data_IF_133553754220
#
_entry.id   IF_133553754220
#
_cell.length_a   1.000
_cell.length_b   1.000
_cell.length_c   1.000
_cell.angle_alpha   90.00
_cell.angle_beta   90.00
_cell.angle_gamma   90.00
#
_symmetry.space_group_name_H-M   'P 1'
#
loop_
_entity.id
_entity.type
_entity.pdbx_description
1 polymer ?
#
# COMPACT_ATOMS: atom_id res chain seq x y z
N UNK A 1 9.52 31.21 13.61
CA UNK A 1 9.32 32.02 13.01
C UNK A 1 7.91 31.13 12.02
N UNK A 2 6.73 32.17 11.92
CA UNK A 2 5.87 31.79 10.99
C UNK A 2 6.05 32.00 10.06
N UNK A 3 5.32 32.24 8.78
CA UNK A 3 5.32 32.83 7.78
C UNK A 3 4.02 33.86 7.66
N UNK A 4 4.83 35.19 7.60
CA UNK A 4 4.50 36.64 8.35
C UNK A 4 3.16 36.93 6.39
N UNK A 5 2.53 37.75 7.04
CA UNK A 5 1.41 37.90 5.90
C UNK A 5 2.18 38.29 4.54
N UNK A 6 2.93 39.37 4.71
CA UNK A 6 4.57 39.95 3.52
C UNK A 6 4.73 38.40 3.04
N UNK A 7 5.26 37.84 3.47
CA UNK A 7 5.67 36.24 3.25
C UNK A 7 4.37 35.47 2.38
N UNK A 8 3.34 35.32 2.89
CA UNK A 8 1.67 34.81 2.40
C UNK A 8 1.79 35.85 0.99
N UNK A 9 1.29 37.47 0.87
CA UNK A 9 1.00 37.43 -0.19
C UNK A 9 1.96 37.32 -1.42
N UNK A 10 3.67 37.34 -1.09
CA UNK A 10 4.85 36.99 -2.49
C UNK A 10 4.22 35.70 -2.15
N UNK A 11 3.87 34.95 -1.60
CA UNK A 11 3.76 33.33 -2.55
C UNK A 11 2.11 32.99 -3.10
N UNK A 12 1.16 33.95 -2.42
CA UNK A 12 0.05 33.77 -3.27
C UNK A 12 0.30 34.58 -4.64
N UNK A 13 0.85 35.81 -4.77
CA UNK A 13 1.29 36.16 -5.85
C UNK A 13 2.35 35.33 -6.88
N UNK A 14 3.01 34.40 -6.56
CA UNK A 14 3.80 33.00 -7.19
C UNK A 14 2.19 31.84 -7.39
N UNK A 15 2.18 31.63 -6.92
CA UNK A 15 0.81 30.81 -6.94
C UNK A 15 -0.12 31.24 -7.92
N UNK A 16 -0.66 32.38 -7.93
CA UNK A 16 -1.21 33.20 -9.49
C UNK A 16 -1.00 32.82 -10.37
N UNK A 17 0.66 33.11 -10.53
CA UNK A 17 1.51 32.66 -11.92
C UNK A 17 1.07 32.00 -12.80
N UNK A 18 1.60 30.39 -11.56
CA UNK A 18 1.57 29.47 -11.66
C UNK A 18 0.33 28.68 -12.52
N UNK A 19 -1.22 29.34 -11.71
CA UNK A 19 -2.33 28.79 -11.66
C UNK A 19 -2.85 29.41 -13.46
N UNK A 20 -2.37 30.38 -13.20
CA UNK A 20 -2.70 31.17 -14.80
C UNK A 20 -2.09 30.94 -15.77
N UNK A 21 -1.03 29.81 -15.68
CA UNK A 21 -0.16 28.90 -16.86
C UNK A 21 -0.56 27.80 -17.14
N UNK A 22 -1.46 27.45 -16.04
CA UNK A 22 -2.29 25.81 -16.33
C UNK A 22 -3.58 25.87 -16.73
N UNK A 23 -3.63 26.89 -17.66
CA UNK A 23 -4.70 26.55 -18.29
C UNK A 23 -5.31 25.11 -18.84
N UNK A 24 -6.27 24.43 -17.92
CA UNK A 24 -5.98 22.93 -17.93
C UNK A 24 -5.49 22.35 -19.83
N UNK A 25 -3.92 21.53 -19.91
CA UNK A 25 -3.70 21.39 -21.17
C UNK A 25 -4.44 19.86 -20.85
N UNK A 26 -5.24 19.41 -21.51
CA UNK A 26 -5.96 18.80 -22.67
C UNK A 26 -6.31 17.65 -22.10
N UNK A 27 -7.94 18.00 -21.03
CA UNK A 27 -8.53 16.27 -20.79
C UNK A 27 -9.01 16.60 -22.11
N UNK A 28 -9.04 16.32 -23.14
CA UNK A 28 -9.44 16.11 -24.34
C UNK A 28 -8.66 14.77 -24.58
N UNK A 29 -6.96 14.81 -24.03
CA UNK A 29 -6.61 13.28 -24.61
C UNK A 29 -6.67 12.12 -23.39
N UNK A 30 -7.27 12.22 -22.37
CA UNK A 30 -7.29 11.47 -21.43
C UNK A 30 -8.16 10.44 -21.77
N UNK A 31 -9.68 10.76 -22.18
CA UNK A 31 -10.71 9.46 -22.99
C UNK A 31 -9.79 8.53 -24.16
N UNK A 32 -9.06 9.24 -25.16
CA UNK A 32 -8.28 8.74 -26.18
C UNK A 32 -6.88 7.75 -25.34
N UNK A 33 -6.62 8.48 -24.32
CA UNK A 33 -5.18 7.49 -23.84
C UNK A 33 -6.05 6.14 -22.84
N UNK A 34 -6.96 6.76 -22.59
CA UNK A 34 -7.79 5.57 -21.99
C UNK A 34 -8.12 4.34 -22.77
N UNK A 35 -8.58 4.50 -23.70
CA UNK A 35 -8.93 3.16 -25.06
C UNK A 35 -7.82 2.38 -25.03
N UNK A 36 -6.11 3.30 -24.71
CA UNK A 36 -5.33 2.30 -25.62
C UNK A 36 -4.79 1.71 -23.85
N UNK A 37 -5.92 1.56 -22.44
CA UNK A 37 -5.19 1.13 -21.94
C UNK A 37 -6.07 -0.43 -21.62
N UNK A 38 -7.13 -0.91 -23.00
CA UNK A 38 -7.38 -2.22 -23.48
C UNK A 38 -6.06 -3.50 -23.72
N UNK A 39 -5.28 -2.63 -24.49
CA UNK A 39 -4.18 -3.78 -23.77
C UNK A 39 -2.57 -2.62 -24.33
N UNK A 40 -2.00 -2.38 -22.96
CA UNK A 40 -0.62 -1.91 -23.30
C UNK A 40 0.39 -2.69 -23.11
N UNK A 41 1.16 -2.41 -24.06
CA UNK A 41 2.37 -3.81 -24.41
C UNK A 41 3.56 -3.05 -24.31
N UNK A 42 4.64 -3.11 -24.29
CA UNK A 42 6.12 -2.66 -23.99
C UNK A 42 7.43 -3.91 -24.40
N UNK A 43 7.90 -3.91 -25.76
CA UNK A 43 8.87 -4.77 -25.63
C UNK A 43 8.37 -6.33 -26.08
N UNK A 44 7.40 -6.12 -26.58
CA UNK A 44 6.77 -7.48 -26.58
C UNK A 44 6.07 -8.30 -25.59
N UNK A 45 5.78 -7.74 -24.10
CA UNK A 45 5.04 -8.10 -22.95
C UNK A 45 3.96 -7.03 -22.45
N UNK A 46 3.18 -7.69 -22.19
CA UNK A 46 2.25 -7.03 -21.77
C UNK A 46 2.15 -6.47 -20.44
N UNK A 47 2.07 -4.77 -20.65
CA UNK A 47 2.35 -3.93 -19.15
C UNK A 47 0.96 -4.16 -18.35
N UNK A 48 -0.01 -4.09 -19.06
CA UNK A 48 -1.79 -3.75 -18.82
C UNK A 48 -2.68 -4.13 -19.40
N UNK A 49 -3.79 -4.90 -19.25
CA UNK A 49 -4.72 -5.28 -19.80
C UNK A 49 -5.96 -5.14 -19.04
N UNK A 50 -6.74 -5.13 -20.05
CA UNK A 50 -8.25 -4.25 -19.28
C UNK A 50 -8.74 -5.90 -18.98
N UNK A 51 -9.55 -6.13 -17.93
CA UNK A 51 -10.14 -7.84 -17.44
C UNK A 51 -11.81 -7.31 -18.23
N UNK A 52 -12.10 -8.13 -19.03
CA UNK A 52 -13.19 -7.80 -19.69
C UNK A 52 -13.24 -6.40 -20.79
N UNK A 53 -14.37 -6.00 -21.18
CA UNK A 53 -14.34 -4.60 -21.54
C UNK A 53 -13.81 -3.86 -20.77
N UNK A 54 -13.17 -2.53 -21.50
CA UNK A 54 -12.64 -1.49 -20.47
C UNK A 54 -14.09 -0.16 -20.35
N UNK A 55 -13.72 -0.23 -19.37
CA UNK A 55 -15.44 0.91 -19.46
C UNK A 55 -14.75 1.71 -18.13
N UNK A 56 -15.60 2.84 -17.62
CA UNK A 56 -15.84 3.82 -16.51
C UNK A 56 -17.23 3.68 -15.81
N UNK A 57 -17.37 2.96 -14.69
CA UNK A 57 -18.51 3.79 -13.92
C UNK A 57 -18.48 4.26 -13.04
N UNK A 58 -19.52 4.77 -12.80
CA UNK A 58 -19.97 6.04 -11.83
C UNK A 58 -21.43 4.97 -11.01
N UNK A 59 -21.05 5.35 -9.33
CA UNK A 59 -22.25 5.15 -8.40
C UNK A 59 -22.84 6.15 -7.63
N UNK A 60 -23.75 6.23 -7.48
CA UNK A 60 -24.49 7.24 -6.44
C UNK A 60 -24.58 7.08 -4.88
N UNK A 61 -23.66 7.96 -3.96
CA UNK A 61 -23.37 7.76 -2.95
C UNK A 61 -24.38 6.87 -2.29
N UNK A 62 -25.55 7.48 -1.87
CA UNK A 62 -26.70 7.56 -1.13
C UNK A 62 -27.25 6.21 -1.47
N UNK A 63 -27.39 5.84 -2.73
CA UNK A 63 -27.83 4.52 -3.27
C UNK A 63 -27.35 3.47 -3.11
N UNK A 64 -25.64 3.77 -3.06
CA UNK A 64 -24.64 2.62 -2.92
C UNK A 64 -24.40 2.39 -1.01
N UNK A 65 -24.66 2.97 -0.41
CA UNK A 65 -24.84 3.08 0.78
C UNK A 65 -26.15 2.23 1.58
N UNK A 66 -26.67 2.61 0.88
CA UNK A 66 -28.74 1.66 1.19
C UNK A 66 -28.54 0.61 0.45
N UNK A 67 -27.53 -0.02 -0.35
CA UNK A 67 -27.70 -1.35 -0.88
C UNK A 67 -27.00 -2.53 0.01
N UNK A 68 -27.19 -3.88 -0.03
CA UNK A 68 -27.28 -4.36 0.54
C UNK A 68 -25.93 -5.05 0.68
N UNK A 69 -24.87 -5.00 1.77
CA UNK A 69 -23.43 -5.20 1.70
C UNK A 69 -23.28 -6.96 1.26
N UNK A 70 -22.47 -7.03 0.59
CA UNK A 70 -22.31 -8.25 0.03
C UNK A 70 -21.63 -9.44 1.05
N UNK A 71 -20.82 -8.50 1.75
CA UNK A 71 -20.15 -9.49 3.17
C UNK A 71 -20.36 -9.20 4.18
N UNK A 72 -21.03 -9.61 4.89
CA UNK A 72 -21.60 -9.35 6.37
C UNK A 72 -20.50 -9.08 7.61
N UNK A 73 -19.40 -9.96 7.09
CA UNK A 73 -17.95 -9.63 7.87
C UNK A 73 -16.58 -9.05 7.10
N UNK A 74 -15.97 -8.33 7.30
CA UNK A 74 -14.92 -7.91 6.96
C UNK A 74 -13.73 -8.04 8.05
N UNK A 75 -12.36 -8.21 7.70
CA UNK A 75 -11.14 -8.29 8.62
C UNK A 75 -10.49 -7.24 7.79
N UNK A 76 -9.74 -6.79 8.56
CA UNK A 76 -8.35 -5.83 8.04
C UNK A 76 -7.40 -6.14 8.89
N UNK A 77 -6.15 -5.62 8.26
CA UNK A 77 -4.91 -5.95 8.53
C UNK A 77 -4.23 -4.57 8.64
N UNK A 78 -3.72 -3.55 9.69
CA UNK A 78 -2.60 -3.12 9.85
C UNK A 78 -1.64 -2.75 10.75
N UNK A 79 -0.38 -2.21 10.55
CA UNK A 79 1.13 -2.69 11.48
C UNK A 79 1.83 -1.37 11.90
N UNK A 80 1.52 -1.33 13.07
CA UNK A 80 2.48 -0.09 13.56
C UNK A 80 3.60 -0.23 14.20
N UNK A 81 4.33 1.07 13.95
CA UNK A 81 5.77 1.07 13.88
C UNK A 81 6.37 2.27 15.29
N UNK A 82 7.37 2.07 15.35
CA UNK A 82 8.02 3.18 16.91
C UNK A 82 8.43 4.46 15.89
N UNK A 83 8.86 4.04 14.48
CA UNK A 83 9.85 4.82 13.94
C UNK A 83 11.25 3.60 14.12
N UNK A 84 12.55 3.65 12.80
CA UNK A 84 14.00 3.41 13.01
C UNK A 84 14.21 3.99 14.36
N UNK A 85 14.68 3.01 15.56
CA UNK A 85 15.43 3.87 16.74
C UNK A 85 17.34 3.79 15.85
N UNK A 86 18.15 5.03 15.56
CA UNK A 86 18.99 4.82 15.65
C UNK A 86 19.81 5.59 16.95
N UNK A 87 21.17 4.80 17.12
CA UNK A 87 22.03 4.57 18.09
C UNK A 87 23.80 4.93 18.21
N UNK A 88 24.44 5.57 18.26
CA UNK A 88 25.49 6.09 18.73
C UNK A 88 26.76 4.89 18.03
N UNK A 89 26.15 3.86 18.77
CA UNK A 89 27.08 2.35 18.62
C UNK A 89 26.83 2.27 17.45
N UNK A 90 26.31 2.81 16.13
CA UNK A 90 25.63 2.42 14.72
C UNK A 90 24.65 1.17 14.60
N UNK A 91 24.09 1.07 15.65
CA UNK A 91 23.20 0.29 16.00
C UNK A 91 21.25 0.94 15.58
N UNK A 92 20.51 0.30 14.84
CA UNK A 92 19.47 0.21 14.13
C UNK A 92 18.32 -0.65 14.53
N UNK A 93 17.45 -0.06 15.17
CA UNK A 93 16.01 -0.83 15.46
C UNK A 93 15.10 -0.28 15.50
N UNK A 94 14.07 -1.26 14.71
CA UNK A 94 12.24 -0.61 14.84
C UNK A 94 11.86 -1.94 15.75
N UNK A 95 10.86 -1.41 15.91
CA UNK A 95 9.76 -2.17 16.59
C UNK A 95 8.16 -2.30 15.98
N UNK A 96 7.85 -2.95 15.33
CA UNK A 96 6.26 -3.15 14.64
C UNK A 96 5.74 -4.22 15.24
N UNK A 97 4.48 -3.55 15.34
CA UNK A 97 3.75 -4.74 15.45
C UNK A 97 2.88 -4.50 14.96
N UNK A 98 1.44 -5.96 14.20
CA UNK A 98 0.53 -6.18 13.85
C UNK A 98 -0.97 -6.39 14.51
N UNK A 99 -1.58 -5.42 14.32
CA UNK A 99 -3.54 -6.18 14.74
C UNK A 99 -4.53 -6.53 13.56
N UNK A 100 -5.39 -7.29 13.43
CA UNK A 100 -6.41 -7.58 12.69
C UNK A 100 -7.68 -6.78 13.12
N UNK A 101 -8.55 -5.93 12.48
CA UNK A 101 -9.57 -5.59 12.85
C UNK A 101 -11.01 -6.66 12.23
N UNK A 102 -11.62 -6.43 13.29
CA UNK A 102 -13.28 -6.70 12.10
C UNK A 102 -13.91 -6.11 12.47
N UNK A 103 -15.23 -6.13 11.61
CA UNK A 103 -16.77 -5.69 11.36
C UNK A 103 -17.86 -6.71 10.86
N UNK A 104 -18.51 -7.02 11.74
CA UNK A 104 -18.43 -6.75 13.37
C UNK A 104 -17.42 -6.65 14.11
N UNK A 105 -17.45 -6.41 15.59
CA UNK A 105 -16.23 -6.24 16.36
C UNK A 105 -15.92 -7.66 16.39
N UNK A 106 -14.68 -8.15 16.81
CA UNK A 106 -14.55 -9.31 17.59
C UNK A 106 -13.11 -9.28 18.48
N UNK A 107 -13.59 -9.46 19.70
CA UNK A 107 -12.72 -9.16 20.62
C UNK A 107 -11.32 -10.25 20.70
N UNK A 108 -11.98 -11.47 20.35
CA UNK A 108 -10.79 -12.48 20.39
C UNK A 108 -9.61 -12.26 19.28
N UNK A 109 -10.40 -11.83 18.29
CA UNK A 109 -9.70 -11.49 16.87
C UNK A 109 -8.69 -9.97 17.54
N UNK A 110 -9.14 -9.43 18.02
CA UNK A 110 -8.48 -7.54 18.38
C UNK A 110 -7.58 -8.08 19.85
N UNK A 111 -7.62 -8.79 20.70
CA UNK A 111 -6.64 -9.35 21.51
C UNK A 111 -5.50 -9.89 21.29
N UNK A 112 -5.07 -10.44 20.13
CA UNK A 112 -4.04 -10.75 19.15
C UNK A 112 -2.87 -9.85 18.75
N UNK A 113 -1.90 -10.40 19.13
CA UNK A 113 -0.82 -9.46 18.83
C UNK A 113 0.32 -9.97 18.02
N UNK A 114 1.08 -9.36 17.12
CA UNK A 114 2.24 -9.97 16.52
C UNK A 114 3.56 -9.25 16.87
N UNK A 115 4.52 -8.72 17.23
CA UNK A 115 5.40 -7.85 17.32
C UNK A 115 6.70 -8.72 16.73
N UNK A 116 7.17 -7.53 16.14
CA UNK A 116 8.69 -7.95 15.45
C UNK A 116 9.90 -6.78 15.55
N UNK A 117 10.63 -7.03 16.35
CA UNK A 117 11.73 -6.26 16.64
C UNK A 117 13.12 -6.08 15.23
N UNK A 118 13.20 -5.36 15.03
CA UNK A 118 14.59 -5.84 13.39
C UNK A 118 15.15 -4.43 13.96
N UNK A 119 16.54 -5.81 13.76
CA UNK A 119 18.17 -4.96 14.57
C UNK A 119 18.59 -4.67 12.91
N UNK A 120 19.33 -4.18 12.88
CA UNK A 120 20.79 -3.80 12.36
C UNK A 120 21.97 -3.11 12.81
N UNK A 121 23.11 -3.62 12.87
CA UNK A 121 24.67 -2.83 12.86
C UNK A 121 25.56 -3.37 11.82
N UNK A 122 26.38 -2.79 11.32
CA UNK A 122 27.40 -3.21 10.55
C UNK A 122 28.48 -3.60 11.50
N UNK A 123 28.63 -3.69 12.58
CA UNK A 123 29.79 -4.59 12.94
C UNK A 123 29.23 -5.65 13.25
N UNK A 124 30.22 -6.44 12.79
CA UNK A 124 30.23 -7.99 12.95
C UNK A 124 30.58 -8.51 14.66
N UNK A 125 31.28 -7.69 15.39
CA UNK A 125 31.35 -7.32 16.83
C UNK A 125 29.82 -7.54 17.58
N UNK A 126 29.05 -7.03 17.30
CA UNK A 126 27.93 -7.06 17.70
C UNK A 126 27.61 -7.90 17.98
N UNK A 127 26.69 -8.58 18.64
CA UNK A 127 25.87 -9.46 19.00
C UNK A 127 24.97 -9.20 19.78
N UNK A 128 23.54 -9.65 18.84
CA UNK A 128 22.12 -9.34 19.10
C UNK A 128 21.72 -10.50 19.68
N UNK A 129 21.04 -11.09 20.98
CA UNK A 129 19.83 -12.21 21.10
C UNK A 129 18.94 -11.82 20.36
N UNK A 130 18.79 -12.72 18.80
CA UNK A 130 17.66 -12.90 18.51
C UNK A 130 17.05 -14.15 19.08
N UNK A 131 15.41 -14.19 18.73
CA UNK A 131 14.89 -15.32 19.12
C UNK A 131 15.05 -16.26 17.75
N UNK A 132 14.98 -17.74 18.68
CA UNK A 132 14.76 -18.98 18.05
C UNK A 132 13.27 -19.43 17.08
N UNK A 133 12.72 -18.00 17.44
CA UNK A 133 11.34 -18.66 16.89
C UNK A 133 10.17 -17.44 17.84
N UNK A 134 9.03 -17.41 17.96
CA UNK A 134 7.93 -16.80 18.25
C UNK A 134 8.22 -16.96 19.87
N UNK A 135 8.27 -15.92 20.50
CA UNK A 135 8.33 -16.15 22.34
C UNK A 135 6.96 -15.24 22.39
N UNK A 136 5.49 -16.57 23.19
CA UNK A 136 4.67 -15.99 23.61
C UNK A 136 4.62 -15.11 24.81
N UNK A 137 3.20 -13.92 24.57
CA UNK A 137 3.08 -13.20 25.93
C UNK A 137 1.79 -13.24 26.39
N UNK A 138 1.11 -12.68 27.12
CA UNK A 138 -0.60 -11.92 27.66
C UNK A 138 -0.17 -13.36 27.48
N UNK A 139 -0.94 -14.85 28.39
CA UNK A 139 -1.70 -16.06 28.05
C UNK A 139 -1.60 -16.41 26.71
N UNK A 140 -0.69 -16.39 25.52
CA UNK A 140 -0.33 -16.81 24.13
C UNK A 140 -1.68 -15.73 23.36
N UNK A 141 -2.15 -14.80 23.86
CA UNK A 141 -2.74 -13.57 22.93
C UNK A 141 -1.76 -12.55 22.31
N UNK A 142 -0.31 -12.60 22.78
CA UNK A 142 0.59 -12.26 21.82
C UNK A 142 1.95 -13.11 21.59
N UNK A 143 2.29 -12.55 20.43
CA UNK A 143 3.84 -12.94 20.52
C UNK A 143 4.58 -12.36 19.52
N UNK A 144 6.40 -11.89 20.30
CA UNK A 144 7.18 -11.84 19.72
C UNK A 144 8.03 -12.31 19.10
N UNK A 145 9.51 -11.77 17.94
CA UNK A 145 10.24 -11.74 17.41
C UNK A 145 11.27 -10.79 17.46
N UNK A 146 12.81 -11.12 17.83
CA UNK A 146 13.52 -10.25 17.42
C UNK A 146 14.22 -10.88 16.22
N UNK A 147 14.42 -10.24 15.25
CA UNK A 147 15.15 -10.42 14.40
C UNK A 147 16.38 -9.09 13.88
N UNK A 148 17.70 -10.30 13.00
CA UNK A 148 18.95 -9.26 12.78
C UNK A 148 19.13 -9.03 11.03
N UNK A 149 18.83 -7.92 10.77
CA UNK A 149 19.10 -8.18 9.39
C UNK A 149 21.13 -8.17 9.69
N UNK A 150 21.81 -8.84 8.40
CA UNK A 150 23.24 -9.71 8.50
C UNK A 150 24.03 -8.25 8.24
N UNK A 151 25.21 -8.00 9.12
CA UNK A 151 26.02 -7.10 9.08
C UNK A 151 26.75 -7.05 7.08
N UNK A 152 26.92 -5.98 7.03
CA UNK A 152 27.25 -5.75 5.33
C UNK A 152 26.27 -5.95 4.13
N UNK A 153 25.45 -6.00 4.28
CA UNK A 153 23.97 -6.19 3.48
C UNK A 153 23.56 -4.82 3.08
N UNK A 154 23.46 -3.91 4.02
CA UNK A 154 23.31 -2.44 3.90
C UNK A 154 24.31 -1.25 3.96
N UNK A 155 24.45 -0.75 2.77
CA UNK A 155 25.33 0.48 3.26
C UNK A 155 24.56 2.23 3.34
N UNK A 156 23.49 1.85 2.27
CA UNK A 156 22.09 3.60 2.48
C UNK A 156 21.07 2.34 3.28
N UNK A 157 20.19 3.64 3.31
CA UNK A 157 18.61 3.17 3.76
C UNK A 157 18.55 2.33 4.74
N UNK A 158 19.52 2.25 5.73
CA UNK A 158 19.12 1.23 6.93
C UNK A 158 18.18 1.30 7.55
N UNK A 159 17.45 2.44 8.10
CA UNK A 159 16.53 3.02 8.53
C UNK A 159 15.56 2.27 8.10
N UNK A 160 15.18 2.60 6.82
CA UNK A 160 13.94 2.40 5.96
C UNK A 160 13.67 0.67 5.61
N UNK A 161 15.07 0.02 5.79
CA UNK A 161 15.22 -1.31 5.63
C UNK A 161 14.72 -2.43 6.74
N UNK A 162 15.27 -1.36 7.52
CA UNK A 162 15.21 -2.18 9.46
C UNK A 162 13.67 -2.23 9.16
N UNK A 163 13.11 -0.92 9.31
CA UNK A 163 11.19 -0.51 9.07
C UNK A 163 10.92 -1.60 8.21
N UNK A 164 11.24 -1.53 6.99
CA UNK A 164 10.05 -2.44 5.54
C UNK A 164 10.14 -3.71 6.71
N UNK A 165 11.60 -4.58 7.36
CA UNK A 165 11.66 -5.88 7.72
C UNK A 165 10.51 -6.05 9.13
N UNK A 166 10.53 -4.87 9.86
CA UNK A 166 9.86 -5.35 10.79
C UNK A 166 8.62 -5.18 11.03
N UNK A 167 7.80 -4.05 9.70
CA UNK A 167 6.52 -4.09 9.70
C UNK A 167 6.12 -5.17 8.59
N UNK A 168 6.78 -5.73 7.58
CA UNK A 168 6.25 -6.51 6.61
C UNK A 168 6.22 -7.87 7.40
N UNK A 169 7.55 -8.06 7.96
CA UNK A 169 7.29 -9.64 8.71
C UNK A 169 6.52 -9.82 10.26
N UNK A 170 6.01 -8.43 10.24
CA UNK A 170 4.48 -8.71 11.50
C UNK A 170 3.37 -8.41 10.61
N UNK A 171 3.14 -7.80 9.74
CA UNK A 171 2.56 -8.14 9.10
C UNK A 171 1.83 -9.31 8.46
N UNK A 172 2.46 -10.00 8.05
CA UNK A 172 2.59 -11.21 7.22
C UNK A 172 2.39 -12.08 8.17
N UNK A 173 3.12 -12.36 8.84
CA UNK A 173 3.14 -13.49 9.86
C UNK A 173 1.69 -13.21 10.89
N UNK A 174 0.93 -12.25 11.27
CA UNK A 174 -0.36 -11.91 11.72
C UNK A 174 -1.29 -12.33 10.67
N UNK A 175 -0.66 -12.23 10.07
CA UNK A 175 -2.26 -12.82 8.73
C UNK A 175 -2.51 -14.29 8.68
N UNK A 176 -0.99 -14.91 8.34
CA UNK A 176 -0.80 -16.02 8.08
C UNK A 176 -1.21 -16.78 9.79
N UNK A 177 -0.81 -16.46 10.74
CA UNK A 177 -1.58 -16.80 12.19
C UNK A 177 -3.00 -17.04 12.38
N UNK A 178 -3.66 -15.74 11.59
CA UNK A 178 -5.16 -15.60 12.28
C UNK A 178 -6.19 -16.29 10.87
N UNK A 179 -5.05 -16.22 9.75
CA UNK A 179 -6.39 -16.39 8.56
C UNK A 179 -7.45 -17.35 8.10
N UNK A 180 -6.70 -18.71 8.89
CA UNK A 180 -7.58 -19.70 8.78
C UNK A 180 -8.80 -19.84 10.12
N UNK A 181 -8.95 -18.57 10.65
CA UNK A 181 -9.82 -18.36 11.77
C UNK A 181 -11.24 -17.13 11.33
N UNK A 182 -10.48 -17.15 9.97
CA UNK A 182 -11.78 -15.86 9.22
C UNK A 182 -13.23 -16.83 9.04
N UNK A 183 -13.66 -16.09 8.81
CA UNK A 183 -15.16 -16.88 8.41
C UNK A 183 -15.23 -17.04 6.85
N UNK A 184 -15.95 -18.21 6.01
CA UNK A 184 -15.82 -18.26 5.13
C UNK A 184 -16.15 -17.32 4.22
N UNK A 185 -16.88 -16.85 4.70
CA UNK A 185 -17.72 -15.80 3.66
C UNK A 185 -17.52 -14.23 4.17
N UNK A 186 -16.27 -14.21 4.52
CA UNK A 186 -16.00 -12.80 4.86
C UNK A 186 -14.99 -12.31 3.75
N UNK A 187 -14.36 -10.58 3.83
CA UNK A 187 -14.08 -9.80 2.80
C UNK A 187 -12.32 -8.93 3.75
N UNK A 188 -11.36 -9.64 3.04
CA UNK A 188 -10.48 -9.20 3.75
C UNK A 188 -9.73 -8.07 2.92
N UNK A 189 -9.33 -6.94 4.07
CA UNK A 189 -8.60 -5.98 3.34
C UNK A 189 -7.29 -5.71 4.20
N UNK A 190 -6.13 -5.52 3.01
CA UNK A 190 -4.84 -5.21 3.63
C UNK A 190 -4.85 -3.42 3.45
N UNK A 191 -3.97 -3.18 4.18
CA UNK A 191 -4.12 -1.30 4.34
C UNK A 191 -3.00 -1.09 3.65
N UNK A 192 -3.02 -1.48 2.24
CA UNK A 192 -1.77 -1.37 1.58
C UNK A 192 -2.15 -1.75 0.11
N UNK A 193 -1.25 -1.93 -0.76
CA UNK A 193 -0.77 -3.36 -1.39
C UNK A 193 -0.64 -4.61 -1.11
N UNK A 194 -1.28 -5.62 -1.99
CA UNK A 194 -1.54 -6.94 -1.46
C UNK A 194 0.14 -7.70 -1.49
N UNK A 195 1.03 -6.62 -1.64
CA UNK A 195 2.71 -7.27 -1.87
C UNK A 195 3.68 -6.27 -1.53
N UNK A 196 4.95 -6.36 -0.81
CA UNK A 196 5.79 -5.92 -0.09
C UNK A 196 6.79 -5.12 -1.56
N UNK A 197 6.10 -4.04 -1.86
CA UNK A 197 6.58 -3.34 -3.24
C UNK A 197 7.66 -2.87 -2.98
N UNK A 198 7.96 -2.70 -1.92
CA UNK A 198 9.32 -1.92 -1.75
C UNK A 198 10.80 -2.84 -1.12
N UNK A 199 10.10 -3.95 -0.60
CA UNK A 199 11.04 -5.25 -0.21
C UNK A 199 11.52 -5.81 -1.70
N UNK A 200 10.32 -6.05 -2.58
CA UNK A 200 10.34 -6.61 -3.59
C UNK A 200 11.31 -5.97 -4.91
N UNK A 201 11.10 -4.78 -4.90
CA UNK A 201 12.01 -3.93 -5.21
C UNK A 201 13.97 -4.34 -4.95
N UNK A 202 14.18 -4.06 -3.51
CA UNK A 202 15.11 -4.52 -3.75
C UNK A 202 15.31 -5.77 -3.80
N UNK A 203 14.39 -6.85 -3.86
CA UNK A 203 15.17 -8.02 -4.09
C UNK A 203 15.52 -8.58 -5.42
N UNK A 204 14.87 -7.75 -6.26
CA UNK A 204 14.94 -7.72 -7.91
C UNK A 204 15.77 -6.74 -8.55
N UNK A 205 16.06 -5.45 -7.69
CA UNK A 205 17.29 -4.57 -8.33
C UNK A 205 18.43 -4.62 -7.75
N UNK A 206 19.64 -5.13 -8.33
CA UNK A 206 20.77 -5.35 -8.72
C UNK A 206 21.28 -4.03 -7.61
N UNK A 207 21.87 -3.71 -6.09
CA UNK A 207 22.19 -2.53 -5.54
C UNK A 207 23.85 -2.80 -4.69
N UNK A 208 24.74 -2.25 -4.85
CA UNK A 208 26.26 -2.07 -3.97
C UNK A 208 25.48 -1.71 -2.55
N UNK A 209 24.14 -1.05 -2.48
CA UNK A 209 24.07 -0.29 -1.11
C UNK A 209 23.22 -1.09 -0.68
N UNK A 210 22.35 -2.00 -1.03
CA UNK A 210 21.38 -2.62 -0.64
C UNK A 210 21.12 -4.01 -1.24
N UNK A 211 21.97 -5.08 -0.39
CA UNK A 211 21.94 -6.59 -1.02
C UNK A 211 20.79 -7.20 -0.08
N UNK A 212 19.89 -6.84 0.57
CA UNK A 212 18.82 -7.70 1.39
C UNK A 212 18.61 -8.97 0.51
N UNK A 213 18.50 -9.20 -0.91
CA UNK A 213 18.08 -10.72 -1.19
C UNK A 213 18.68 -11.72 -0.77
N UNK A 214 19.94 -11.79 -0.23
CA UNK A 214 20.71 -12.63 0.47
C UNK A 214 19.97 -12.40 2.26
N UNK A 215 19.13 -11.97 2.51
CA UNK A 215 18.21 -11.91 4.09
C UNK A 215 17.52 -12.65 3.94
N UNK A 216 17.52 -13.91 4.99
CA UNK A 216 16.23 -14.79 4.96
C UNK A 216 15.00 -14.28 5.98
N UNK A 217 15.32 -13.20 6.44
CA UNK A 217 13.98 -12.61 6.88
C UNK A 217 13.41 -11.89 5.55
N UNK A 218 13.82 -11.12 4.69
CA UNK A 218 13.52 -10.89 3.62
C UNK A 218 12.68 -11.83 2.67
N UNK A 219 13.25 -13.55 2.57
CA UNK A 219 12.58 -14.16 1.70
C UNK A 219 11.69 -14.86 2.61
N UNK A 220 11.86 -14.94 3.83
CA UNK A 220 10.48 -15.44 4.84
C UNK A 220 9.29 -14.44 4.48
N UNK A 221 9.59 -13.43 4.43
CA UNK A 221 8.68 -12.11 4.55
C UNK A 221 8.04 -12.21 2.75
N UNK A 222 8.55 -12.47 2.07
CA UNK A 222 8.43 -12.52 -0.02
C UNK A 222 7.28 -14.26 0.57
N UNK A 223 7.95 -15.18 1.22
CA UNK A 223 7.05 -16.61 1.19
C UNK A 223 5.73 -16.45 1.70
N UNK A 224 5.79 -15.54 3.05
CA UNK A 224 4.52 -15.48 3.60
C UNK A 224 3.74 -14.84 2.51
N UNK A 225 3.83 -13.62 2.29
CA UNK A 225 2.91 -13.02 1.17
C UNK A 225 2.25 -14.12 -0.17
N UNK A 226 2.83 -15.35 -0.58
CA UNK A 226 2.87 -16.00 -1.24
C UNK A 226 1.62 -17.16 -0.99
N UNK A 227 2.17 -17.07 0.48
CA UNK A 227 1.23 -18.14 1.45
C UNK A 227 -0.24 -17.78 1.81
N UNK A 228 -0.49 -16.29 1.78
CA UNK A 228 -1.42 -15.86 2.39
C UNK A 228 -2.22 -15.71 0.72
N UNK A 229 -1.53 -15.47 -0.10
CA UNK A 229 -1.88 -15.58 -1.55
C UNK A 229 -2.75 -16.93 -1.94
N UNK A 230 -2.01 -17.96 -1.45
CA UNK A 230 -1.85 -19.22 -1.72
C UNK A 230 -3.39 -19.70 -0.63
N UNK A 231 -3.31 -19.19 0.57
CA UNK A 231 -4.51 -19.38 0.85
C UNK A 231 -5.92 -18.67 0.74
N UNK A 232 -5.94 -18.04 0.14
CA UNK A 232 -6.78 -16.86 -0.41
C UNK A 232 -7.73 -17.33 -2.17
N UNK A 233 -6.26 -17.62 -3.12
CA UNK A 233 -6.81 -18.35 -4.12
C UNK A 233 -7.39 -19.51 -4.03
N UNK A 234 -6.94 -20.56 -3.23
CA UNK A 234 -7.75 -21.76 -3.29
C UNK A 234 -8.49 -21.86 -2.32
N UNK A 235 -8.95 -21.45 -1.40
CA UNK A 235 -10.46 -21.33 -0.60
C UNK A 235 -11.21 -20.10 -1.29
N UNK A 236 -11.05 -19.29 -2.44
CA UNK A 236 -11.78 -18.40 -3.12
C UNK A 236 -12.36 -17.18 -2.04
N UNK A 237 -11.53 -17.04 -1.04
CA UNK A 237 -11.80 -16.18 -0.15
C UNK A 237 -11.23 -14.58 -0.90
N UNK A 238 -12.01 -13.83 -0.66
CA UNK A 238 -12.00 -12.45 -1.52
C UNK A 238 -10.60 -11.76 -0.68
N UNK A 239 -10.10 -11.10 -1.12
CA UNK A 239 -9.21 -10.17 -0.72
C UNK A 239 -8.75 -8.97 -1.41
N UNK A 240 -8.40 -7.89 -0.82
CA UNK A 240 -7.62 -6.93 -1.60
C UNK A 240 -6.46 -6.21 -0.38
N UNK A 241 -6.01 -5.24 -1.53
CA UNK A 241 -4.72 -4.60 -1.19
C UNK A 241 -5.59 -3.06 -1.31
N UNK A 242 -6.09 -2.14 0.33
CA UNK A 242 -6.21 -1.07 -0.59
C UNK A 242 -5.48 0.56 -0.16
N UNK A 243 -5.11 0.67 -1.29
CA UNK A 243 -3.60 1.92 -1.25
C UNK A 243 -4.38 3.07 -1.75
N UNK A 244 -4.13 3.76 -0.41
CA UNK A 244 -4.64 5.32 -0.16
C UNK A 244 -3.69 6.40 -0.99
N UNK A 245 -2.58 5.89 -1.20
CA UNK A 245 -1.61 6.96 -2.02
C UNK A 245 -1.17 5.96 -3.14
N UNK A 246 -1.78 5.72 -4.26
CA UNK A 246 -0.52 5.14 -5.47
C UNK A 246 0.34 5.80 -5.98
N UNK A 247 1.36 5.50 -6.14
CA UNK A 247 2.44 6.10 -6.41
C UNK A 247 3.23 5.37 -7.63
N UNK A 248 2.48 4.72 -8.39
CA UNK A 248 2.81 3.76 -9.60
C UNK A 248 3.05 4.87 -10.51
N UNK A 249 3.60 4.42 -11.92
CA UNK A 249 4.39 5.38 -12.73
C UNK A 249 4.32 4.71 -14.02
N UNK A 250 3.63 3.21 -14.27
CA UNK A 250 4.31 2.55 -14.89
C UNK A 250 3.87 2.56 -16.30
N UNK A 251 2.81 2.83 -16.17
CA UNK A 251 1.67 3.64 -17.36
C UNK A 251 2.29 4.81 -17.87
N UNK A 252 2.54 5.69 -17.06
CA UNK A 252 3.09 7.26 -17.74
C UNK A 252 4.56 6.48 -18.57
N UNK A 253 5.26 6.16 -17.84
CA UNK A 253 6.19 5.43 -18.24
C UNK A 253 6.33 5.12 -19.61
N UNK A 254 5.25 3.90 -19.88
CA UNK A 254 5.54 3.14 -20.74
C UNK A 254 4.96 4.05 -21.86
N UNK A 255 3.66 4.81 -21.79
CA UNK A 255 3.38 5.95 -22.81
C UNK A 255 4.29 6.29 -23.98
N UNK A 256 5.04 7.43 -22.72
CA UNK A 256 6.40 8.28 -23.09
C UNK A 256 7.28 6.80 -23.51
N UNK A 257 7.27 5.91 -23.11
CA UNK A 257 8.62 5.32 -23.96
C UNK A 257 8.22 4.30 -25.76
N UNK A 258 6.83 4.25 -25.29
CA UNK A 258 6.44 3.31 -26.55
C UNK A 258 6.06 4.30 -27.32
N UNK A 259 5.21 5.55 -27.08
CA UNK A 259 4.61 6.08 -27.73
C UNK A 259 4.99 7.19 -28.01
N UNK A 260 6.01 7.54 -27.65
CA UNK A 260 6.58 8.77 -28.24
C UNK A 260 5.48 10.13 -27.11
N UNK A 261 4.81 9.59 -26.64
CA UNK A 261 3.73 10.98 -25.86
C UNK A 261 5.04 11.44 -24.88
N UNK A 262 6.01 12.53 -25.00
CA UNK A 262 7.02 12.84 -24.48
C UNK A 262 6.38 14.33 -23.18
N UNK A 263 5.00 14.44 -24.12
CA UNK A 263 4.27 15.85 -23.86
C UNK A 263 3.10 15.35 -22.81
N UNK A 264 3.03 14.12 -22.36
CA UNK A 264 1.80 14.19 -20.56
C UNK A 264 1.91 15.33 -20.16
N UNK A 265 0.60 15.60 -19.64
CA UNK A 265 1.50 16.45 -18.62
C UNK A 265 1.55 15.24 -17.13
N UNK A 266 1.16 14.27 -17.16
CA UNK A 266 0.82 13.56 -16.13
C UNK A 266 2.30 12.42 -15.45
N UNK A 267 2.92 12.54 -14.43
CA UNK A 267 4.02 11.98 -14.17
C UNK A 267 3.62 10.81 -13.71
N UNK A 268 2.72 10.60 -12.56
CA UNK A 268 2.18 9.42 -11.86
C UNK A 268 0.72 8.98 -12.26
N UNK A 269 0.58 7.57 -12.53
CA UNK A 269 -0.52 6.91 -12.95
C UNK A 269 -1.47 7.49 -12.03
N UNK A 270 -1.32 7.58 -11.46
CA UNK A 270 -2.75 8.13 -10.39
C UNK A 270 -3.29 9.59 -10.77
N UNK A 271 -2.51 10.36 -11.13
CA UNK A 271 -2.59 11.63 -11.36
C UNK A 271 -3.49 11.67 -13.08
N UNK A 272 -3.24 11.03 -13.69
CA UNK A 272 -4.15 10.36 -15.08
C UNK A 272 -5.11 9.89 -14.84
N UNK A 273 -5.18 8.75 -13.71
CA UNK A 273 -6.55 8.07 -13.51
C UNK A 273 -7.81 9.32 -12.61
N UNK A 274 -7.01 10.17 -11.68
CA UNK A 274 -7.72 10.95 -11.30
C UNK A 274 -8.45 12.01 -12.69
N UNK A 275 -7.96 12.34 -13.41
CA UNK A 275 -8.34 12.92 -15.06
C UNK A 275 -9.64 12.42 -15.42
N UNK A 276 -9.27 11.14 -15.46
CA UNK A 276 -10.08 10.10 -16.20
C UNK A 276 -11.10 9.91 -15.71
N UNK A 277 -11.35 10.22 -14.20
CA UNK A 277 -12.43 9.65 -13.82
C UNK A 277 -13.58 10.93 -12.96
N UNK A 278 -12.57 11.78 -12.63
CA UNK A 278 -12.70 13.37 -12.45
C UNK A 278 -14.19 13.61 -13.42
N UNK A 279 -15.60 14.52 -12.61
CA UNK A 279 -16.74 14.26 -13.75
C UNK A 279 -16.21 15.53 -14.61
N UNK A 280 -16.45 15.94 -15.51
CA UNK A 280 -15.73 16.70 -16.47
C UNK A 280 -16.88 17.72 -16.08
N UNK A 281 -15.99 19.06 -16.12
CA UNK A 281 -16.84 20.14 -16.39
C UNK A 281 -17.98 20.73 -17.08
N UNK A 282 -17.99 19.67 -18.32
CA UNK A 282 -19.77 19.23 -18.97
C UNK A 282 -21.00 19.13 -18.09
N UNK A 283 -20.74 18.75 -16.91
CA UNK A 283 -21.35 18.23 -15.68
C UNK A 283 -21.55 19.30 -15.16
N UNK A 284 -20.63 20.39 -14.68
CA UNK A 284 -20.92 20.95 -13.99
C UNK A 284 -20.86 22.68 -15.12
N UNK A 285 -21.34 23.03 -16.46
CA UNK A 285 -21.74 23.92 -17.53
C UNK A 285 -23.11 23.83 -17.89
N UNK A 286 -24.22 22.80 -17.18
CA UNK A 286 -25.49 23.28 -16.56
C UNK A 286 -25.76 24.16 -15.71
N UNK A 287 -26.22 25.35 -16.16
CA UNK A 287 -26.20 26.63 -15.96
C UNK A 287 -27.28 26.74 -14.64
N UNK A 288 -26.65 26.29 -13.19
CA UNK A 288 -27.47 26.01 -12.21
C UNK A 288 -27.21 24.86 -11.50
N UNK A 289 -26.44 23.89 -11.97
CA UNK A 289 -25.59 23.06 -10.72
C UNK A 289 -24.87 23.30 -9.77
N UNK A 290 -25.47 23.57 -8.58
CA UNK A 290 -24.53 23.61 -7.30
C UNK A 290 -23.44 23.12 -7.29
N UNK A 291 -22.37 23.54 -6.64
CA UNK A 291 -21.45 22.60 -6.40
C UNK A 291 -21.05 21.46 -5.68
N UNK A 292 -22.34 21.19 -5.03
CA UNK A 292 -23.13 19.77 -4.50
C UNK A 292 -22.63 19.03 -5.34
N UNK A 293 -23.36 18.87 -6.14
CA UNK A 293 -24.03 17.44 -7.44
C UNK A 293 -23.26 16.93 -7.84
N UNK A 294 -21.66 17.57 -8.06
CA UNK A 294 -20.56 16.37 -8.33
C UNK A 294 -20.48 15.83 -7.74
N UNK A 295 -20.30 15.95 -6.02
CA UNK A 295 -19.89 15.36 -4.83
C UNK A 295 -20.57 13.94 -4.62
N UNK A 296 -21.86 14.13 -5.49
CA UNK A 296 -22.53 12.82 -4.60
C UNK A 296 -22.00 11.40 -5.23
N UNK A 297 -21.43 11.68 -6.39
CA UNK A 297 -21.22 10.23 -7.00
C UNK A 297 -19.41 9.71 -6.69
N UNK A 298 -19.38 7.96 -6.55
CA UNK A 298 -17.98 7.60 -7.08
C UNK A 298 -17.87 7.13 -8.09
N UNK A 299 -16.48 7.36 -8.96
CA UNK A 299 -16.46 7.01 -10.41
C UNK A 299 -14.91 6.31 -10.05
N UNK A 300 -15.14 5.05 -11.01
CA UNK A 300 -14.36 3.57 -10.94
C UNK A 300 -14.20 3.59 -12.29
N UNK A 301 -12.67 2.70 -12.35
CA UNK A 301 -12.55 2.01 -13.39
C UNK A 301 -12.96 0.70 -13.38
N UNK A 302 -13.22 -0.14 -15.11
CA UNK A 302 -12.71 -1.97 -14.98
C UNK A 302 -11.73 -1.85 -14.24
N UNK A 303 -11.56 -3.50 -13.76
CA UNK A 303 -10.11 -3.77 -13.60
C UNK A 303 -9.04 -4.23 -14.43
N UNK A 304 -8.16 -3.91 -13.99
CA UNK A 304 -6.94 -4.61 -15.24
C UNK A 304 -5.90 -5.39 -14.91
N UNK A 305 -5.49 -5.51 -15.59
CA UNK A 305 -3.85 -7.11 -14.89
C UNK A 305 -2.87 -6.46 -15.13
N UNK A 306 -1.88 -6.28 -14.65
CA UNK A 306 -1.02 -6.02 -14.58
C UNK A 306 0.14 -7.02 -14.43
N UNK A 307 0.65 -8.12 -15.22
CA UNK A 307 1.51 -9.14 -15.34
C UNK A 307 3.18 -8.57 -15.02
N UNK A 308 3.43 -8.06 -15.32
CA UNK A 308 4.48 -7.30 -15.90
C UNK A 308 4.68 -6.18 -15.14
N UNK A 309 5.57 -6.02 -13.64
CA UNK A 309 6.05 -4.74 -13.43
C UNK A 309 6.92 -4.12 -13.15
N UNK A 310 7.88 -2.74 -13.98
CA UNK A 310 8.69 -2.15 -14.21
C UNK A 310 9.40 -1.91 -12.70
N UNK A 311 10.62 -2.60 -13.01
CA UNK A 311 11.74 -1.53 -11.57
C UNK A 311 13.10 -1.46 -12.52
N UNK A 312 12.88 0.25 -12.54
CA UNK A 312 14.26 0.61 -13.13
C UNK A 312 15.10 0.01 -14.16
N UNK A 313 14.51 -0.12 -15.04
CA UNK A 313 14.62 -1.41 -16.83
C UNK A 313 14.45 -2.78 -17.09
N UNK A 314 14.32 -2.96 -15.58
CA UNK A 314 14.11 -4.47 -15.88
C UNK A 314 12.62 -4.83 -16.37
N UNK A 315 12.67 -5.65 -17.37
CA UNK A 315 11.38 -5.79 -17.63
C UNK A 315 11.21 -7.89 -17.77
N UNK A 316 12.32 -8.47 -16.72
CA UNK A 316 12.07 -9.91 -16.93
C UNK A 316 10.97 -10.35 -15.67
N UNK A 317 10.04 -10.14 -15.80
CA UNK A 317 8.73 -10.91 -14.74
C UNK A 317 8.86 -10.73 -13.55
N UNK A 318 7.72 -9.73 -13.23
CA UNK A 318 7.56 -9.44 -11.70
C UNK A 318 6.49 -9.95 -10.75
N UNK A 319 5.77 -11.19 -11.56
CA UNK A 319 5.22 -11.86 -9.81
C UNK A 319 6.47 -12.42 -9.15
N UNK A 320 5.87 -12.51 -7.76
CA UNK A 320 6.68 -12.45 -6.81
C UNK A 320 7.30 -13.75 -7.15
N UNK A 321 6.89 -14.75 -7.67
CA UNK A 321 6.65 -16.06 -7.85
C UNK A 321 7.49 -16.29 -9.73
N UNK A 322 7.92 -15.10 -9.99
CA UNK A 322 8.07 -15.33 -11.28
C UNK A 322 9.87 -14.87 -11.33
N UNK A 323 10.45 -14.28 -10.44
CA UNK A 323 11.34 -14.28 -10.27
C UNK A 323 12.91 -15.60 -10.01
N UNK A 324 12.98 -16.18 -10.58
CA UNK A 324 13.61 -17.55 -10.75
C UNK A 324 14.52 -17.53 -9.32
N UNK A 325 15.16 -16.60 -9.23
CA UNK A 325 16.35 -16.62 -8.44
C UNK A 325 16.11 -17.10 -6.81
N UNK A 326 14.41 -16.36 -6.88
CA UNK A 326 14.23 -16.59 -5.34
C UNK A 326 13.47 -17.59 -4.65
N UNK A 327 13.08 -18.88 -5.14
CA UNK A 327 12.92 -20.05 -5.50
C UNK A 327 11.75 -20.18 -4.51
N UNK A 328 10.82 -19.53 -4.31
CA UNK A 328 10.01 -19.16 -3.70
C UNK A 328 8.43 -20.37 -4.11
N UNK A 329 7.88 -20.98 -3.16
CA UNK A 329 7.17 -22.39 -2.90
C UNK A 329 5.40 -21.58 -3.06
N UNK A 330 4.71 -21.68 -4.33
CA UNK A 330 3.85 -21.91 -4.72
C UNK A 330 2.94 -22.77 -5.20
N UNK A 331 1.30 -23.02 -5.11
CA UNK A 331 0.34 -23.73 -5.23
C UNK A 331 -0.11 -23.82 -6.38
N UNK A 332 -0.29 -22.43 -7.02
CA UNK A 332 -0.76 -22.11 -7.92
C UNK A 332 0.11 -21.96 -9.06
N UNK A 333 -0.93 -21.81 -10.69
CA UNK A 333 0.12 -21.12 -11.83
C UNK A 333 0.66 -19.77 -11.69
N UNK A 334 1.95 -19.43 -12.17
CA UNK A 334 2.49 -18.08 -11.55
C UNK A 334 1.87 -16.66 -12.01
N UNK A 335 0.58 -16.98 -12.97
CA UNK A 335 -0.02 -15.71 -13.55
C UNK A 335 -1.04 -15.53 -12.38
N UNK A 336 -1.53 -16.51 -12.00
CA UNK A 336 -2.70 -15.98 -10.53
C UNK A 336 -2.43 -15.28 -9.56
N UNK A 337 -0.76 -15.23 -9.05
CA UNK A 337 -0.15 -14.02 -8.50
C UNK A 337 -0.20 -12.50 -9.06
N UNK A 338 -0.78 -12.38 -10.19
CA UNK A 338 -0.32 -11.50 -11.38
C UNK A 338 -1.41 -9.92 -10.45
N UNK A 339 -0.66 -9.13 -10.39
CA UNK A 339 -1.62 -8.14 -9.54
C UNK A 339 -2.68 -7.85 -10.49
N UNK A 340 -3.82 -7.57 -10.08
CA UNK A 340 -5.09 -6.96 -10.55
C UNK A 340 -5.51 -5.80 -9.96
N UNK A 341 -5.75 -4.49 -10.80
CA UNK A 341 -6.44 -3.69 -10.24
C UNK A 341 -7.41 -2.40 -10.54
N UNK A 342 -8.30 -1.92 -9.97
CA UNK A 342 -9.39 -1.09 -10.71
C UNK A 342 -8.79 0.41 -9.46
N UNK A 343 -8.98 1.25 -10.03
CA UNK A 343 -9.27 2.84 -9.51
C UNK A 343 -10.61 3.09 -9.50
N UNK A 344 -10.60 4.36 -7.75
CA UNK A 344 -11.91 4.44 -7.34
C UNK A 344 -11.52 5.57 -7.13
N UNK A 345 -12.07 6.68 -7.56
CA UNK A 345 -12.27 8.57 -7.10
C UNK A 345 -13.29 8.86 -6.58
N UNK A 346 -13.24 9.29 -5.32
CA UNK A 346 -14.41 10.01 -4.22
C UNK A 346 -13.82 11.39 -4.51
N UNK A 347 -15.14 12.27 -5.33
CA UNK A 347 -15.10 13.72 -5.62
C UNK A 347 -15.19 14.53 -4.48
N UNK A 348 -15.88 13.64 -3.65
CA UNK A 348 -16.14 14.39 -1.95
C UNK A 348 -15.27 15.14 -0.94
N UNK A 349 -13.92 13.82 -1.58
CA UNK A 349 -12.76 13.86 -0.88
C UNK A 349 -11.71 14.35 -1.82
N UNK A 350 -11.55 14.40 -3.00
CA UNK A 350 -11.01 14.75 -4.51
C UNK A 350 -10.01 13.73 -3.91
N UNK A 351 -10.14 12.46 -3.50
CA UNK A 351 -8.76 11.28 -3.66
C UNK A 351 -9.38 10.83 -4.42
N UNK A 352 -8.39 9.93 -4.90
CA UNK A 352 -8.02 8.57 -5.91
C UNK A 352 -7.61 7.34 -4.76
N UNK A 353 -8.43 6.61 -4.74
CA UNK A 353 -7.85 4.67 -4.41
C UNK A 353 -7.18 4.00 -5.32
N UNK A 354 -6.14 3.19 -5.06
CA UNK A 354 -6.31 2.11 -6.11
C UNK A 354 -6.41 1.00 -5.26
N UNK A 355 -7.25 -0.48 -5.65
CA UNK A 355 -7.31 -1.13 -5.55
C UNK A 355 -6.81 -2.68 -5.95
N UNK A 356 -6.16 -2.94 -5.11
CA UNK A 356 -5.09 -4.48 -5.68
C UNK A 356 -5.85 -5.84 -5.27
N UNK A 357 -5.55 -6.72 -5.88
CA UNK A 357 -5.97 -7.98 -5.52
C UNK A 357 -5.27 -8.94 -6.83
N UNK A 358 -5.14 -10.00 -6.24
CA UNK A 358 -4.64 -11.39 -6.81
C UNK A 358 -5.23 -12.06 -7.95
N UNK A 359 -4.80 -11.71 -9.21
CA UNK A 359 -5.60 -12.08 -10.63
C UNK A 359 -6.15 -13.69 -10.39
N UNK A 360 -5.81 -14.29 -9.84
CA UNK A 360 -6.28 -15.97 -9.37
C UNK A 360 -7.59 -15.80 -8.74
N UNK A 361 -7.86 -14.88 -8.02
CA UNK A 361 -9.01 -14.41 -7.50
C UNK A 361 -9.93 -13.52 -8.55
N UNK A 362 -9.52 -12.75 -8.82
CA UNK A 362 -10.87 -11.70 -9.69
C UNK A 362 -10.41 -12.30 -11.22
N UNK A 363 -10.04 -13.54 -12.05
CA UNK A 363 -9.98 -13.94 -12.94
C UNK A 363 -11.79 -14.55 -13.39
N UNK A 364 -12.05 -14.92 -11.92
CA UNK A 364 -13.75 -14.83 -11.35
C UNK A 364 -14.33 -13.94 -11.93
N UNK A 365 -15.60 -13.35 -12.94
CA UNK A 365 -16.20 -12.48 -13.24
C UNK A 365 -16.82 -12.17 -12.20
N UNK A 366 -17.67 -13.00 -11.19
CA UNK A 366 -18.31 -12.80 -10.21
C UNK A 366 -18.15 -12.59 -8.76
N UNK A 367 -16.84 -13.64 -8.39
CA UNK A 367 -15.71 -12.68 -7.49
C UNK A 367 -15.75 -11.42 -7.24
N UNK A 368 -14.78 -10.91 -8.89
CA UNK A 368 -14.59 -9.54 -9.63
C UNK A 368 -15.64 -8.21 -9.19
N UNK A 369 -16.56 -9.01 -9.34
CA UNK A 369 -17.98 -7.91 -9.34
C UNK A 369 -18.38 -7.54 -7.49
N UNK A 370 -18.65 -8.46 -7.05
CA UNK A 370 -18.50 -8.47 -5.62
C UNK A 370 -17.59 -7.91 -5.11
N UNK A 371 -16.37 -8.04 -4.86
CA UNK A 371 -15.09 -7.36 -4.46
C UNK A 371 -15.68 -5.65 -5.18
N UNK A 372 -15.80 -5.88 -6.01
CA UNK A 372 -15.98 -4.42 -6.63
C UNK A 372 -17.14 -3.60 -5.78
N UNK A 373 -18.38 -4.05 -5.75
CA UNK A 373 -19.58 -3.94 -4.75
C UNK A 373 -19.03 -3.23 -3.60
N UNK A 374 -18.15 -4.08 -2.64
CA UNK A 374 -18.25 -4.54 -1.56
C UNK A 374 -17.55 -3.08 -1.26
N UNK A 375 -16.50 -2.55 -2.31
CA UNK A 375 -15.46 -1.63 -2.05
C UNK A 375 -16.40 -0.24 -2.03
N UNK A 376 -17.19 0.05 -3.19
CA UNK A 376 -17.87 0.73 -3.32
C UNK A 376 -19.34 1.05 -2.58
N UNK A 377 -19.15 -0.21 -1.82
CA UNK A 377 -20.51 0.12 -0.46
C UNK A 377 -19.39 0.74 0.35
N UNK A 378 -18.65 0.66 0.89
CA UNK A 378 -17.55 0.39 2.30
C UNK A 378 -17.11 2.31 2.01
N UNK A 379 -16.81 2.76 0.92
CA UNK A 379 -16.34 3.95 0.35
C UNK A 379 -17.50 4.67 0.66
N UNK A 380 -19.28 4.25 0.12
CA UNK A 380 -20.51 5.38 0.13
C UNK A 380 -20.63 5.46 1.66
N UNK A 381 -20.80 4.66 2.50
CA UNK A 381 -21.12 4.62 3.77
C UNK A 381 -20.06 5.59 4.66
N UNK A 382 -18.60 5.45 4.28
CA UNK A 382 -17.79 5.79 5.36
C UNK A 382 -16.50 6.76 4.68
N UNK A 383 -16.62 6.65 3.73
CA UNK A 383 -15.18 7.36 2.50
C UNK A 383 -14.03 6.43 2.55
N UNK A 384 -13.73 5.78 3.37
CA UNK A 384 -12.98 4.65 3.59
C UNK A 384 -13.87 3.42 4.36
N UNK A 385 -12.96 2.35 4.16
CA UNK A 385 -13.89 1.01 4.65
C UNK A 385 -13.14 1.04 6.19
N UNK A 386 -14.86 0.79 6.94
CA UNK A 386 -14.78 1.30 8.45
C UNK A 386 -13.33 0.31 9.17
N UNK A 387 -13.35 -1.00 8.63
CA UNK A 387 -12.38 -1.52 9.35
C UNK A 387 -10.97 -1.26 9.27
N UNK A 388 -10.83 -0.56 8.12
CA UNK A 388 -9.36 -0.11 8.21
C UNK A 388 -8.88 0.75 8.53
N UNK A 389 -10.08 1.83 9.34
CA UNK A 389 -10.10 2.60 9.95
C UNK A 389 -9.79 2.46 11.91
N UNK A 390 -10.49 1.03 12.17
CA UNK A 390 -10.21 -0.16 13.45
C UNK A 390 -8.78 -0.58 13.41
N UNK A 391 -8.62 -1.03 12.36
CA UNK A 391 -7.36 -1.61 12.56
C UNK A 391 -5.69 -1.09 12.76
N UNK A 392 -5.80 0.71 11.99
CA UNK A 392 -4.95 1.77 11.83
C UNK A 392 -5.31 2.13 13.48
N UNK A 393 -6.31 1.95 14.06
CA UNK A 393 -7.07 2.54 15.55
C UNK A 393 -6.09 1.77 16.67
N UNK A 394 -5.52 0.12 16.33
CA UNK A 394 -5.11 -0.78 16.90
C UNK A 394 -3.95 -0.97 16.89
N UNK A 395 -3.62 -0.78 15.56
CA UNK A 395 -1.97 -0.94 15.18
C UNK A 395 -1.50 0.48 15.79
N UNK A 396 -1.99 1.96 15.81
CA UNK A 396 -1.17 3.20 16.24
C UNK A 396 -0.51 2.90 17.66
N UNK A 397 1.00 2.91 17.62
CA UNK A 397 1.74 3.38 18.25
C UNK A 397 1.78 4.87 18.58
N UNK A 398 1.37 5.33 19.95
CA UNK A 398 0.68 6.90 20.03
C UNK A 398 2.73 7.48 20.58
N UNK A 399 3.07 8.41 20.41
CA UNK A 399 4.09 9.40 20.45
C UNK A 399 4.62 8.77 21.51
N UNK A 400 3.68 8.69 23.11
CA UNK A 400 3.95 8.94 24.60
C UNK A 400 4.74 7.02 24.87
N UNK A 401 4.23 6.13 23.66
CA UNK A 401 4.22 5.30 23.98
C UNK A 401 5.92 4.91 23.23
N UNK A 402 6.39 5.18 21.94
CA UNK A 402 7.36 5.82 21.15
C UNK A 402 8.49 6.27 22.71
N UNK A 403 7.88 6.98 23.52
CA UNK A 403 9.33 8.10 24.05
C UNK A 403 9.13 6.77 25.47
N UNK A 404 8.21 6.04 25.80
CA UNK A 404 8.28 4.96 26.86
C UNK A 404 9.37 3.72 26.27
N UNK A 405 9.25 3.46 25.19
CA UNK A 405 10.00 2.45 24.45
C UNK A 405 11.37 3.01 24.22
N UNK A 406 11.88 3.90 23.59
CA UNK A 406 12.75 4.79 23.59
C UNK A 406 13.81 4.93 24.71
N UNK A 407 12.98 5.25 25.94
CA UNK A 407 13.53 5.34 27.50
C UNK A 407 13.77 4.04 27.78
N UNK A 408 13.67 2.42 27.94
CA UNK A 408 13.53 1.43 28.32
C UNK A 408 15.39 1.04 27.36
N UNK A 409 16.21 1.76 26.19
CA UNK A 409 17.06 1.31 26.19
C UNK A 409 18.28 2.61 27.16
N UNK A 410 18.45 1.65 27.93
CA UNK A 410 19.48 2.23 29.16
C UNK A 410 20.78 2.45 29.09
N UNK A 411 21.67 1.19 28.33
CA UNK A 411 22.57 1.27 27.92
C UNK A 411 23.47 1.97 26.43
N UNK A 412 22.17 1.85 26.23
CA UNK A 412 22.52 2.37 24.49
C UNK A 412 22.04 4.24 24.36
N UNK A 413 23.07 4.57 23.74
CA UNK A 413 23.03 6.26 23.41
C UNK A 413 22.32 6.32 22.19
N UNK A 414 21.15 6.52 22.26
CA UNK A 414 20.03 7.37 20.96
C UNK A 414 21.03 8.30 20.08
N UNK A 415 21.04 8.16 19.05
CA UNK A 415 21.34 9.43 17.88
C UNK A 415 20.56 10.17 17.68
N UNK A 416 21.11 11.53 18.37
CA UNK A 416 19.58 12.95 18.47
C UNK A 416 20.40 13.19 17.66
N UNK A 417 19.38 13.90 16.31
CA UNK A 417 20.23 14.75 15.04
C UNK A 417 19.24 15.84 15.53
N UNK A 418 19.83 17.39 15.22
CA UNK A 418 19.73 18.41 15.42
C UNK A 418 17.53 18.82 14.56
N UNK A 419 17.70 17.79 14.62
CA UNK A 419 15.80 18.10 14.00
C UNK A 419 14.98 17.49 14.54
N UNK A 420 15.40 16.56 15.59
CA UNK A 420 14.92 16.03 16.57
C UNK A 420 14.38 16.82 17.81
N UNK A 421 15.55 17.52 17.98
CA UNK A 421 15.71 18.33 19.07
C UNK A 421 14.49 19.85 18.54
N UNK A 422 15.08 20.76 17.27
CA UNK A 422 14.00 21.69 16.91
C UNK A 422 12.48 21.20 16.79
N UNK A 423 12.04 20.33 16.25
CA UNK A 423 10.83 20.04 15.73
C UNK A 423 10.00 18.84 17.17
N UNK A 424 10.43 18.20 17.90
CA UNK A 424 10.03 17.51 18.66
C UNK A 424 9.48 16.35 17.89
N UNK A 425 9.05 14.98 18.25
CA UNK A 425 8.31 14.12 17.93
C UNK A 425 7.03 14.76 17.64
N UNK A 426 6.43 16.11 17.17
CA UNK A 426 5.16 16.40 16.95
C UNK A 426 5.03 16.33 15.78
N UNK A 427 5.47 16.08 15.02
CA UNK A 427 5.59 16.25 13.08
C UNK A 427 5.21 14.71 12.29
N UNK A 428 4.51 13.95 13.04
CA UNK A 428 3.99 12.52 12.10
C UNK A 428 2.72 12.29 12.35
N UNK A 429 1.57 12.85 13.02
CA UNK A 429 0.37 13.32 12.73
C UNK A 429 -0.12 14.35 11.58
N UNK A 430 0.82 14.73 10.46
CA UNK A 430 -0.14 14.97 9.14
C UNK A 430 -0.11 14.42 7.93
#
# INVERSE_FOLDING_TARGET
MTLEPVHIKAISSMVARIDSMSEDEDPEKAPEIFELLSELEYDGKVVLKALGKLFRGKVDIDRMSLAKDPFEKTYSCDSGSTNPISFNSGLYIDLCHCSIASTPTDIDMHSKWTMVMSSYSPSTAMVIDTTGGWEQFDGNEGRASIVRIRPGLLKKRVDRMVHNIALYLSESEHILWLMDKFDEDSFFIMDGPIYPKQLMYWMVVESDDVQIRDDENAKQILQNYVDIMDHHIGNRRPLIGFVKNPEDMQIMITLRKKYGMSDLPWLRDSQFFKNVLSPGTEDSREKGASEGKSSRWITYTNWFLQPNQFYENMMDSTSLVLAPEMELKHRFPKEDYAITFFMVFVPSLDVLFKVEAPYGITKDEQMRDLMTRKVLHDIAVNGIPMTLSKADSLAKIRIVEKKLIKGMFKDQKIDTIYNDVRWGESTDDQ
#
